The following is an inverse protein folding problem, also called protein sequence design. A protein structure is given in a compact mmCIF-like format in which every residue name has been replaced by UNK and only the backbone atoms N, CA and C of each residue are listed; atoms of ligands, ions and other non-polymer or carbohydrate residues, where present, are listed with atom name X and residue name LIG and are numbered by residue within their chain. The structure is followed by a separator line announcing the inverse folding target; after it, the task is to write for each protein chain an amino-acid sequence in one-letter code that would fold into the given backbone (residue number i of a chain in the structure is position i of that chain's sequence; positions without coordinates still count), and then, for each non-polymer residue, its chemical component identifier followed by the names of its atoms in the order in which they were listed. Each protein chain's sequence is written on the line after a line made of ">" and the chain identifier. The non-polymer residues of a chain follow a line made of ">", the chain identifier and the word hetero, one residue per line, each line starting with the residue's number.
data_IF_172172044071
#
_entry.id   IF_172172044071
#
_cell.length_a   1.000
_cell.length_b   1.000
_cell.length_c   1.000
_cell.angle_alpha   90.00
_cell.angle_beta   90.00
_cell.angle_gamma   90.00
#
_symmetry.space_group_name_H-M   'P 1'
#
loop_
_entity.id
_entity.type
_entity.pdbx_description
1 polymer ?
#
# COMPACT_ATOMS: atom_id res chain seq x y z
N UNK A 1 13.21 8.96 -22.11
CA UNK A 1 13.74 10.41 -21.66
C UNK A 1 12.54 10.84 -21.95
N UNK A 2 11.48 11.60 -22.60
CA UNK A 2 10.50 12.57 -22.50
C UNK A 2 9.39 12.28 -21.16
N UNK A 3 9.42 11.00 -20.99
CA UNK A 3 8.45 10.65 -19.54
C UNK A 3 9.45 10.42 -18.22
N UNK A 4 10.12 9.98 -18.30
CA UNK A 4 11.16 9.29 -16.90
C UNK A 4 12.24 11.08 -16.49
N UNK A 5 12.78 11.56 -18.03
CA UNK A 5 12.94 12.81 -17.07
C UNK A 5 12.31 14.20 -16.77
N UNK A 6 11.09 14.19 -16.83
CA UNK A 6 10.03 14.97 -16.38
C UNK A 6 9.92 14.65 -15.26
N UNK A 7 9.72 13.38 -14.67
CA UNK A 7 9.32 13.07 -13.77
C UNK A 7 10.45 12.69 -12.42
N UNK A 8 11.66 12.58 -13.24
CA UNK A 8 12.65 12.87 -11.80
C UNK A 8 14.03 13.51 -12.70
N UNK A 9 13.91 14.63 -11.37
CA UNK A 9 15.36 15.79 -11.89
C UNK A 9 16.50 15.11 -12.12
N UNK A 10 16.75 14.17 -11.02
CA UNK A 10 17.70 12.93 -11.21
C UNK A 10 18.10 12.96 -12.65
N UNK A 11 17.36 11.86 -13.76
CA UNK A 11 17.26 11.56 -14.95
C UNK A 11 17.77 12.95 -15.62
N UNK A 12 16.11 13.90 -15.70
CA UNK A 12 16.93 14.90 -16.29
C UNK A 12 18.71 15.46 -16.58
N UNK A 13 18.47 15.90 -15.06
CA UNK A 13 20.26 16.03 -15.23
C UNK A 13 21.27 15.22 -15.95
N UNK A 14 21.06 13.96 -15.60
CA UNK A 14 21.75 13.16 -16.04
C UNK A 14 21.76 12.47 -17.72
N UNK A 15 20.32 12.78 -18.28
CA UNK A 15 20.40 12.90 -19.98
C UNK A 15 20.83 14.05 -20.52
N UNK A 16 20.59 14.92 -19.95
CA UNK A 16 20.56 16.56 -20.25
C UNK A 16 21.56 17.21 -20.51
N UNK A 17 23.05 16.98 -19.99
CA UNK A 17 24.22 17.80 -19.17
C UNK A 17 25.08 17.13 -20.35
N UNK A 18 27.06 17.27 -19.77
CA UNK A 18 27.54 17.00 -20.31
C UNK A 18 28.56 15.50 -19.88
N UNK A 19 27.47 14.95 -19.64
CA UNK A 19 27.48 13.97 -18.67
C UNK A 19 27.88 12.57 -19.12
N UNK A 20 28.42 11.44 -19.41
CA UNK A 20 28.78 10.15 -19.79
C UNK A 20 27.83 9.70 -20.78
N UNK A 21 26.57 9.79 -19.39
CA UNK A 21 25.06 9.02 -20.05
C UNK A 21 24.43 9.89 -20.74
N UNK A 22 24.61 11.03 -21.10
CA UNK A 22 23.94 11.68 -22.27
C UNK A 22 24.03 11.30 -23.82
N UNK A 23 25.74 10.94 -24.00
CA UNK A 23 26.05 10.73 -24.67
C UNK A 23 26.06 9.25 -24.77
N UNK A 24 25.97 8.40 -24.17
CA UNK A 24 25.98 6.71 -24.20
C UNK A 24 24.78 6.65 -24.64
N UNK A 25 23.61 7.49 -24.25
CA UNK A 25 22.22 6.86 -23.85
C UNK A 25 21.97 5.66 -23.10
N UNK A 26 22.84 5.58 -22.18
CA UNK A 26 22.61 4.60 -21.31
C UNK A 26 22.93 4.93 -20.08
N UNK A 27 22.02 4.47 -18.86
CA UNK A 27 22.72 4.66 -17.49
C UNK A 27 22.41 3.28 -16.85
N UNK A 28 23.62 3.33 -16.20
CA UNK A 28 23.85 1.53 -15.59
C UNK A 28 23.30 2.06 -13.90
N UNK A 29 22.66 0.92 -13.17
CA UNK A 29 22.32 1.56 -12.07
C UNK A 29 22.66 -0.20 -11.28
N UNK A 30 23.89 -0.10 -10.93
CA UNK A 30 24.62 -1.90 -10.26
C UNK A 30 24.20 -1.42 -8.82
N UNK A 31 23.49 -0.67 -8.31
CA UNK A 31 23.17 -0.99 -6.76
C UNK A 31 21.73 -1.24 -6.39
N UNK A 32 21.10 -1.08 -7.44
CA UNK A 32 19.40 -0.73 -7.46
C UNK A 32 18.67 -2.60 -7.64
N UNK A 33 17.63 -2.86 -7.13
CA UNK A 33 17.21 -4.65 -7.18
C UNK A 33 16.18 -4.26 -8.36
N UNK A 34 16.81 -5.00 -9.49
CA UNK A 34 15.59 -4.84 -10.77
C UNK A 34 14.37 -4.92 -10.32
N UNK A 35 13.83 -5.94 -9.71
CA UNK A 35 12.09 -6.29 -9.41
C UNK A 35 11.59 -4.32 -8.90
N UNK A 36 12.68 -3.75 -7.89
CA UNK A 36 12.02 -2.68 -7.87
C UNK A 36 12.21 -1.60 -8.50
N UNK A 37 13.33 -1.41 -9.24
CA UNK A 37 13.32 0.19 -10.70
C UNK A 37 12.41 -0.68 -11.60
N UNK A 38 11.74 -2.24 -12.22
CA UNK A 38 10.44 -2.14 -12.66
C UNK A 38 9.65 -1.70 -12.36
N UNK A 39 9.10 -1.75 -10.56
CA UNK A 39 7.98 -0.95 -10.67
C UNK A 39 8.56 0.51 -10.48
N UNK A 40 9.09 0.56 -10.01
CA UNK A 40 9.52 2.50 -10.38
C UNK A 40 8.91 2.85 -11.92
N UNK A 41 10.08 2.05 -12.74
CA UNK A 41 9.05 2.63 -14.14
C UNK A 41 7.94 2.27 -14.29
N UNK A 42 7.46 1.46 -13.74
CA UNK A 42 5.90 0.42 -14.00
C UNK A 42 5.08 2.27 -13.72
N UNK A 43 5.46 2.81 -12.11
CA UNK A 43 4.57 3.96 -11.64
C UNK A 43 5.30 5.15 -12.80
N UNK A 44 6.31 5.53 -13.54
CA UNK A 44 6.53 6.72 -14.57
C UNK A 44 5.92 6.49 -15.54
N UNK A 45 5.48 5.26 -15.89
CA UNK A 45 4.88 5.15 -17.21
C UNK A 45 3.05 5.60 -16.96
N UNK A 46 2.83 5.08 -15.71
CA UNK A 46 1.78 4.53 -15.56
C UNK A 46 0.69 5.41 -14.45
N UNK A 47 1.50 6.01 -13.49
CA UNK A 47 1.02 6.69 -12.67
C UNK A 47 0.52 5.80 -11.49
N UNK A 48 1.05 4.62 -11.05
CA UNK A 48 0.43 3.14 -10.06
C UNK A 48 1.76 1.88 -10.48
N UNK A 49 1.82 1.39 -9.45
CA UNK A 49 2.87 0.28 -9.82
C UNK A 49 2.02 -1.24 -9.60
N UNK A 50 2.13 -2.45 -9.57
CA UNK A 50 1.57 -3.21 -9.32
C UNK A 50 2.91 -3.89 -7.40
N UNK A 51 2.01 -4.46 -6.75
CA UNK A 51 2.53 -4.85 -6.04
C UNK A 51 1.49 -6.39 -5.32
N UNK A 52 0.89 -6.74 -5.73
CA UNK A 52 0.37 -8.01 -5.32
C UNK A 52 -1.37 -7.74 -4.39
N UNK A 53 -1.06 -6.48 -3.64
CA UNK A 53 -2.16 -6.49 -2.85
C UNK A 53 -2.86 -5.33 -3.04
N UNK A 54 -2.58 -4.47 -4.28
CA UNK A 54 -3.23 -3.44 -4.96
C UNK A 54 -3.54 -3.38 -6.33
N UNK A 55 -4.85 -3.99 -6.97
CA UNK A 55 -5.25 -4.15 -8.02
C UNK A 55 -5.53 -2.73 -8.89
N UNK A 56 -4.60 -2.38 -9.78
CA UNK A 56 -4.65 -1.30 -10.62
C UNK A 56 -5.05 -1.05 -12.13
N UNK A 57 -6.55 -0.96 -12.24
CA UNK A 57 -7.25 -1.43 -13.44
C UNK A 57 -7.03 0.28 -14.64
N UNK A 58 -5.60 -0.57 -14.52
CA UNK A 58 -5.01 0.91 -15.24
C UNK A 58 -5.33 2.21 -15.27
N UNK A 59 -5.42 2.41 -13.80
CA UNK A 59 -6.14 4.00 -13.41
C UNK A 59 -4.42 4.05 -12.83
N UNK A 60 -4.25 5.66 -12.70
CA UNK A 60 -3.65 6.56 -11.92
C UNK A 60 -3.31 6.34 -10.10
N UNK A 61 -3.10 6.30 -9.60
CA UNK A 61 -2.85 6.50 -7.96
C UNK A 61 -3.47 8.02 -7.68
N UNK A 62 -3.97 7.72 -6.84
CA UNK A 62 -4.32 9.24 -6.46
C UNK A 62 -3.19 10.34 -6.03
N UNK A 63 -1.35 9.76 -5.67
CA UNK A 63 -0.81 9.96 -5.20
C UNK A 63 -0.16 10.91 -6.80
N UNK A 64 -0.39 10.43 -7.92
CA UNK A 64 0.10 10.45 -9.31
C UNK A 64 -1.01 11.85 -10.22
N UNK A 65 -1.67 12.03 -9.25
CA UNK A 65 -2.93 13.01 -9.72
C UNK A 65 -2.95 14.04 -9.03
N UNK A 66 -2.09 14.25 -8.03
CA UNK A 66 -1.80 15.70 -6.90
C UNK A 66 -0.65 16.47 -7.28
N UNK A 67 -1.13 17.58 -7.24
CA UNK A 67 0.22 18.84 -7.85
C UNK A 67 1.51 18.44 -6.56
N UNK A 68 2.61 19.06 -6.85
CA UNK A 68 3.97 18.70 -6.39
C UNK A 68 3.65 18.97 -4.67
N UNK A 69 3.33 20.29 -4.97
CA UNK A 69 2.66 21.18 -3.00
C UNK A 69 1.89 20.23 -2.21
N UNK A 70 0.95 19.70 -3.15
CA UNK A 70 -0.26 18.73 -2.07
C UNK A 70 0.49 17.26 -1.65
N UNK A 71 1.60 17.12 -2.75
CA UNK A 71 1.89 15.65 -2.72
C UNK A 71 3.06 15.92 -1.39
N UNK A 72 3.91 17.06 -1.56
CA UNK A 72 5.15 17.26 -0.12
C UNK A 72 4.51 17.45 0.97
N UNK A 73 3.35 18.16 1.00
CA UNK A 73 1.92 18.40 1.85
C UNK A 73 1.66 17.25 2.71
N UNK A 74 1.48 16.50 1.85
CA UNK A 74 1.18 15.58 2.16
C UNK A 74 1.63 14.13 2.77
N UNK A 75 3.44 14.58 2.43
CA UNK A 75 4.28 13.82 2.92
C UNK A 75 4.56 13.92 4.35
N UNK A 76 4.61 15.26 4.79
CA UNK A 76 4.77 15.78 6.07
C UNK A 76 3.43 15.24 7.39
N UNK A 77 2.46 14.35 6.89
CA UNK A 77 1.36 14.65 7.16
C UNK A 77 1.94 12.93 8.03
N UNK A 78 1.48 12.36 9.23
CA UNK A 78 1.81 10.80 9.31
C UNK A 78 0.65 9.96 8.27
N UNK A 79 1.44 9.12 7.64
CA UNK A 79 0.58 8.22 6.88
C UNK A 79 -1.21 7.26 7.24
N UNK A 80 -1.41 7.80 6.82
CA UNK A 80 -3.23 7.50 7.02
C UNK A 80 -4.33 6.65 6.43
N UNK A 81 -4.88 5.42 6.52
CA UNK A 81 -5.26 4.34 6.20
C UNK A 81 -6.89 5.29 5.37
N UNK A 82 -6.74 5.85 4.00
CA UNK A 82 -7.65 6.46 3.62
C UNK A 82 -7.93 5.38 2.98
N UNK A 83 -8.87 4.40 2.93
CA UNK A 83 -9.57 3.40 1.62
C UNK A 83 -9.42 4.31 0.87
N UNK A 84 -8.97 3.23 -0.55
CA UNK A 84 -9.75 3.19 -1.79
C UNK A 84 -10.29 2.74 -1.90
N UNK A 85 -11.33 3.12 -1.18
CA UNK A 85 -12.88 1.90 -1.21
C UNK A 85 -13.52 3.29 -2.46
N UNK A 86 -13.58 2.83 -3.76
CA UNK A 86 -14.23 3.26 -4.44
C UNK A 86 -15.73 3.58 -3.58
N UNK A 87 -16.15 4.89 -3.96
CA UNK A 87 -17.42 5.97 -3.79
C UNK A 87 -18.70 4.98 -3.91
N UNK A 88 -19.17 4.30 -3.02
CA UNK A 88 -20.59 4.27 -3.41
C UNK A 88 -20.96 5.42 -3.13
N UNK A 89 -21.74 6.02 -4.48
CA UNK A 89 -22.25 7.26 -4.77
C UNK A 89 -23.61 7.54 -3.93
N UNK A 90 -23.02 8.83 -3.74
CA UNK A 90 -24.70 9.21 -2.91
C UNK A 90 -25.42 9.59 -4.17
N UNK A 91 -26.67 9.03 -3.84
CA UNK A 91 -27.82 9.47 -4.54
C UNK A 91 -28.16 10.52 -4.36
N UNK A 92 -28.39 11.64 -5.14
CA UNK A 92 -29.39 12.51 -4.75
C UNK A 92 -29.37 13.70 -5.42
N UNK A 93 -29.50 14.10 -6.38
CA UNK A 93 -30.18 15.88 -7.40
C UNK A 93 -30.09 15.40 -8.49
N UNK A 94 -31.47 15.36 -8.89
CA UNK A 94 -32.24 15.27 -9.68
C UNK A 94 -32.14 17.05 -10.67
N UNK A 95 -32.07 16.98 -11.97
CA UNK A 95 -32.63 17.34 -12.89
C UNK A 95 -31.42 17.70 -14.05
N UNK A 96 -31.87 18.10 -15.19
CA UNK A 96 -33.30 18.40 -16.06
C UNK A 96 -32.85 18.08 -17.73
N UNK A 97 -33.10 17.16 -18.47
CA UNK A 97 -33.15 17.31 -19.78
C UNK A 97 -34.07 16.31 -20.34
N UNK A 98 -35.09 17.45 -20.58
CA UNK A 98 -35.90 17.06 -21.59
C UNK A 98 -35.63 17.70 -23.03
N UNK A 99 -35.34 16.74 -23.82
CA UNK A 99 -35.60 16.99 -25.03
C UNK A 99 -36.48 15.57 -25.97
N UNK A 100 -37.45 15.78 -26.58
CA UNK A 100 -38.03 15.10 -28.16
C UNK A 100 -37.37 14.76 -28.90
N UNK A 101 -37.70 13.58 -29.43
CA UNK A 101 -38.53 13.29 -30.58
C UNK A 101 -38.47 11.83 -30.66
N UNK A 102 -39.41 11.79 -31.98
CA UNK A 102 -40.49 10.26 -31.99
C UNK A 102 -39.66 9.40 -33.03
N UNK A 103 -40.09 8.24 -33.02
CA UNK A 103 -40.75 7.20 -33.96
C UNK A 103 -39.26 6.53 -34.67
N UNK A 104 -38.81 5.12 -34.74
CA UNK A 104 -40.77 4.13 -35.08
C UNK A 104 -40.09 3.01 -34.77
N UNK A 105 -41.09 2.48 -34.55
CA UNK A 105 -41.78 0.75 -35.10
C UNK A 105 -40.91 -0.82 -34.34
N UNK A 106 -41.65 -1.34 -33.66
CA UNK A 106 -41.15 -3.11 -33.27
C UNK A 106 -41.35 -3.74 -34.81
N UNK A 107 -41.41 -5.16 -34.17
CA UNK A 107 -41.40 -6.38 -33.30
C UNK A 107 -40.53 -6.99 -32.99
N UNK A 108 -39.99 -7.89 -32.34
CA UNK A 108 -40.60 -9.70 -32.49
C UNK A 108 -41.00 -10.26 -30.84
N UNK A 109 -41.94 -11.30 -31.14
CA UNK A 109 -42.73 -11.80 -29.76
C UNK A 109 -41.76 -12.54 -29.09
N UNK A 110 -41.69 -12.56 -27.81
CA UNK A 110 -42.74 -14.33 -27.13
C UNK A 110 -42.74 -14.74 -25.55
N UNK A 111 -43.27 -14.17 -24.93
CA UNK A 111 -44.80 -14.54 -23.61
C UNK A 111 -43.79 -15.03 -22.78
N UNK A 112 -44.16 -14.37 -21.69
CA UNK A 112 -44.54 -15.08 -20.33
C UNK A 112 -43.47 -15.71 -18.90
N UNK A 113 -43.32 -15.76 -18.12
CA UNK A 113 -44.84 -15.89 -16.82
C UNK A 113 -44.07 -14.88 -15.75
N UNK A 114 -45.37 -14.10 -15.15
CA UNK A 114 -45.21 -13.86 -13.24
C UNK A 114 -44.92 -15.04 -12.78
N UNK A 115 -44.60 -15.14 -11.50
CA UNK A 115 -44.76 -15.21 -9.93
C UNK A 115 -44.26 -13.92 -9.28
N UNK A 116 -45.03 -13.11 -8.42
CA UNK A 116 -44.68 -12.64 -7.47
C UNK A 116 -44.69 -13.09 -5.91
N UNK A 117 -43.88 -12.98 -5.45
CA UNK A 117 -43.31 -13.03 -4.11
C UNK A 117 -44.09 -13.83 -2.80
N UNK A 118 -43.27 -14.22 -1.18
CA UNK A 118 -43.07 -12.76 -0.61
C UNK A 118 -41.91 -12.24 0.20
N UNK A 119 -41.69 -11.45 0.06
CA UNK A 119 -40.69 -10.89 1.59
C UNK A 119 -40.60 -12.20 3.04
N UNK A 120 -39.43 -12.39 3.32
CA UNK A 120 -38.65 -13.12 4.54
C UNK A 120 -37.57 -11.89 5.25
N UNK A 121 -38.24 -11.25 5.41
CA UNK A 121 -36.95 -10.28 6.59
C UNK A 121 -36.34 -11.09 7.30
N UNK A 122 -35.20 -11.73 6.93
CA UNK A 122 -34.41 -12.49 8.58
C UNK A 122 -32.97 -11.39 8.86
N UNK A 123 -33.49 -10.38 9.37
CA UNK A 123 -32.42 -9.78 10.25
C UNK A 123 -31.62 -10.77 11.06
N UNK A 124 -30.55 -11.09 10.38
CA UNK A 124 -29.12 -12.00 11.06
C UNK A 124 -28.18 -11.27 10.63
N UNK A 125 -27.94 -10.45 12.08
CA UNK A 125 -26.63 -9.44 12.64
C UNK A 125 -25.58 -9.94 12.57
N UNK A 126 -24.71 -9.29 10.95
CA UNK A 126 -23.45 -10.44 10.74
C UNK A 126 -22.69 -9.87 12.14
N UNK A 127 -22.61 -10.96 12.80
CA UNK A 127 -21.08 -11.37 14.08
C UNK A 127 -20.28 -10.90 12.39
N UNK A 128 -19.15 -9.88 13.04
CA UNK A 128 -17.81 -9.96 12.34
C UNK A 128 -17.10 -10.71 12.80
N UNK A 129 -17.21 -11.85 11.71
CA UNK A 129 -16.22 -12.99 12.29
C UNK A 129 -14.80 -12.55 11.84
N UNK A 130 -13.69 -12.28 12.71
CA UNK A 130 -12.65 -12.39 11.91
C UNK A 130 -11.89 -12.94 11.04
N UNK A 131 -12.53 -13.03 9.76
CA UNK A 131 -11.66 -13.34 8.62
C UNK A 131 -10.49 -13.94 8.56
N UNK A 132 -10.10 -15.38 8.96
CA UNK A 132 -8.85 -15.52 9.37
C UNK A 132 -7.64 -14.86 8.18
N UNK A 133 -6.52 -14.72 9.09
CA UNK A 133 -5.55 -13.25 7.75
C UNK A 133 -4.89 -14.72 7.11
N UNK A 134 -4.59 -13.60 6.34
CA UNK A 134 -3.69 -14.72 5.09
C UNK A 134 -2.91 -15.88 5.15
N UNK A 135 -2.14 -15.30 6.65
CA UNK A 135 -1.22 -16.14 7.06
C UNK A 135 -2.06 -17.34 8.46
N UNK A 136 -2.73 -16.77 9.06
CA UNK A 136 -3.35 -17.95 9.56
C UNK A 136 -4.38 -18.81 8.39
N UNK A 137 -4.72 -18.50 7.27
CA UNK A 137 -5.29 -19.35 6.34
C UNK A 137 -3.78 -20.49 5.58
N UNK A 138 -2.70 -20.03 5.18
CA UNK A 138 -2.04 -20.75 4.95
C UNK A 138 -1.45 -21.87 6.33
N UNK A 139 -1.33 -21.23 7.35
CA UNK A 139 -0.52 -22.00 8.70
C UNK A 139 -1.32 -23.20 8.93
N UNK A 140 -2.98 -23.22 8.69
CA UNK A 140 -4.14 -23.99 8.73
C UNK A 140 -3.94 -25.01 7.77
N UNK A 141 -3.56 -24.54 6.44
CA UNK A 141 -3.57 -25.14 4.88
C UNK A 141 -2.38 -26.04 5.35
N UNK A 142 -1.48 -25.36 5.74
CA UNK A 142 -0.24 -26.24 6.14
C UNK A 142 -0.08 -27.40 6.87
N UNK A 143 -1.03 -27.00 8.01
CA UNK A 143 -1.21 -27.86 9.26
C UNK A 143 -2.23 -29.11 9.43
N UNK A 144 -3.09 -28.95 8.27
CA UNK A 144 -4.03 -29.86 7.44
C UNK A 144 -3.67 -30.47 6.66
N UNK A 145 -2.53 -29.96 5.92
CA UNK A 145 -1.66 -30.79 4.64
C UNK A 145 -2.64 -30.95 3.28
N UNK A 146 -3.16 -29.41 3.51
CA UNK A 146 -4.08 -28.95 2.12
C UNK A 146 -3.25 -27.87 1.68
N UNK A 147 -1.43 -27.69 2.17
CA UNK A 147 -1.08 -26.81 0.89
C UNK A 147 0.95 -27.75 1.00
N UNK A 148 1.42 -27.74 0.53
CA UNK A 148 2.60 -28.38 0.32
C UNK A 148 3.51 -26.80 0.85
N UNK A 149 4.68 -27.80 1.57
CA UNK A 149 6.08 -27.14 1.87
C UNK A 149 6.50 -26.11 1.28
N UNK A 150 6.40 -26.51 -0.27
CA UNK A 150 6.96 -25.78 -1.00
C UNK A 150 6.07 -24.54 -1.27
N UNK A 151 4.75 -24.83 -1.81
CA UNK A 151 3.25 -23.52 -1.15
C UNK A 151 3.79 -22.62 -0.04
N UNK A 152 4.01 -23.41 0.74
CA UNK A 152 3.68 -22.40 2.30
C UNK A 152 4.70 -21.67 2.04
N UNK A 153 6.22 -22.14 1.66
CA UNK A 153 7.59 -21.16 1.59
C UNK A 153 7.00 -20.19 0.95
N UNK A 154 6.75 -20.25 -0.32
CA UNK A 154 6.34 -18.97 -1.26
C UNK A 154 5.66 -18.49 -0.78
N UNK A 155 4.47 -18.43 0.08
CA UNK A 155 3.51 -17.74 0.52
C UNK A 155 4.21 -16.45 1.52
N UNK A 156 4.73 -17.21 2.59
CA UNK A 156 6.24 -16.64 3.14
C UNK A 156 7.06 -15.60 2.59
N UNK A 157 7.51 -15.85 1.12
CA UNK A 157 8.09 -15.39 0.70
C UNK A 157 7.31 -13.76 -0.24
N UNK A 158 6.02 -14.40 -0.31
CA UNK A 158 4.97 -13.37 -0.85
C UNK A 158 4.44 -12.06 0.14
N UNK A 159 4.35 -12.46 1.23
CA UNK A 159 4.36 -11.94 2.44
C UNK A 159 5.09 -10.75 2.83
N UNK A 160 6.52 -11.33 2.67
CA UNK A 160 7.47 -11.02 2.63
C UNK A 160 7.90 -9.63 2.07
N UNK A 161 7.58 -9.89 0.61
CA UNK A 161 7.65 -9.15 -0.89
C UNK A 161 6.49 -7.97 -0.42
N UNK A 162 5.06 -8.16 0.27
CA UNK A 162 4.18 -7.74 0.24
C UNK A 162 4.71 -6.19 1.28
N UNK A 163 4.94 -6.45 2.35
CA UNK A 163 5.78 -5.23 2.94
C UNK A 163 7.01 -4.86 2.62
N UNK A 164 8.45 -5.48 2.01
CA UNK A 164 9.56 -5.19 1.81
C UNK A 164 9.41 -4.45 0.32
N UNK A 165 8.58 -4.57 -0.51
CA UNK A 165 8.81 -3.84 -1.85
C UNK A 165 8.15 -2.66 -1.89
N UNK A 166 7.11 -1.80 -1.02
CA UNK A 166 6.69 -0.80 -0.81
C UNK A 166 7.65 0.49 -0.60
N UNK A 167 8.64 -0.35 1.11
CA UNK A 167 9.71 0.11 1.68
C UNK A 167 10.85 0.40 0.34
N UNK A 168 11.35 -0.64 0.10
CA UNK A 168 12.07 -0.15 -1.07
C UNK A 168 11.72 0.35 -2.39
N UNK A 169 10.82 0.85 -2.74
CA UNK A 169 10.39 1.69 -3.66
C UNK A 169 10.38 3.28 -3.31
N UNK A 170 10.22 3.02 -1.83
CA UNK A 170 9.73 5.00 -1.04
C UNK A 170 11.37 5.07 -1.16
N UNK A 171 12.63 4.04 -0.37
CA UNK A 171 13.57 4.45 -0.83
C UNK A 171 14.24 4.90 -2.40
N UNK A 172 14.35 4.31 -3.37
CA UNK A 172 14.40 4.75 -4.67
C UNK A 172 13.61 5.89 -5.26
N UNK A 173 12.43 6.43 -4.69
CA UNK A 173 11.87 7.26 -4.79
C UNK A 173 12.26 8.20 -4.44
N UNK A 174 12.46 8.82 -3.15
CA UNK A 174 13.71 9.46 -2.77
C UNK A 174 15.01 9.28 -3.32
N UNK A 175 15.48 8.61 -3.45
CA UNK A 175 16.98 8.57 -4.22
C UNK A 175 17.13 9.45 -5.24
N UNK A 176 15.60 8.97 -6.37
CA UNK A 176 16.00 9.40 -7.47
C UNK A 176 14.62 10.65 -7.94
N UNK A 177 14.16 11.19 -6.68
CA UNK A 177 13.34 12.47 -6.67
C UNK A 177 12.06 12.29 -7.36
N UNK A 178 10.88 11.59 -6.58
CA UNK A 178 10.10 11.28 -7.59
C UNK A 178 8.53 11.60 -6.05
N UNK A 179 8.51 12.53 -6.10
CA UNK A 179 7.32 12.50 -4.48
C UNK A 179 6.42 11.88 -4.67
N UNK A 180 5.69 11.78 -6.12
CA UNK A 180 4.52 11.48 -5.79
C UNK A 180 4.60 9.73 -5.55
N UNK A 181 5.69 8.70 -6.21
CA UNK A 181 5.83 7.79 -6.21
C UNK A 181 6.06 7.46 -4.17
N UNK A 182 7.05 8.37 -4.09
CA UNK A 182 7.34 8.29 -2.48
C UNK A 182 6.20 8.16 -1.40
N UNK A 183 5.13 9.34 -1.79
CA UNK A 183 3.69 9.27 -1.30
C UNK A 183 2.91 7.88 -1.09
N UNK A 184 3.45 7.61 -2.42
CA UNK A 184 2.44 6.33 -2.71
C UNK A 184 2.96 5.14 -2.13
N UNK A 185 4.19 4.73 -2.28
CA UNK A 185 4.96 3.74 -1.68
C UNK A 185 4.47 3.66 0.05
N UNK A 186 4.51 4.71 0.48
CA UNK A 186 4.71 5.65 1.91
C UNK A 186 3.06 4.64 2.49
N UNK A 187 2.21 4.68 1.83
CA UNK A 187 1.24 5.03 1.96
C UNK A 187 0.71 3.49 1.95
N UNK A 188 1.18 2.27 0.70
CA UNK A 188 1.08 1.08 0.29
C UNK A 188 2.01 0.48 1.50
N UNK A 189 2.72 0.73 1.78
CA UNK A 189 3.88 0.26 2.81
C UNK A 189 2.72 0.68 4.15
N UNK A 190 2.49 1.46 4.75
CA UNK A 190 1.40 1.65 5.84
C UNK A 190 0.60 0.67 5.46
N UNK A 191 -0.36 0.65 4.41
CA UNK A 191 -1.42 -0.99 4.09
C UNK A 191 -0.98 -1.95 4.35
N UNK A 192 0.25 -2.29 3.65
CA UNK A 192 0.89 -4.05 3.81
C UNK A 192 1.18 -3.82 5.13
N UNK A 193 1.99 -3.25 6.09
CA UNK A 193 2.14 -3.96 7.59
C UNK A 193 1.00 -3.76 8.48
N UNK A 194 -0.01 -2.67 8.26
CA UNK A 194 -1.52 -2.59 9.03
C UNK A 194 -2.24 -4.24 8.93
N UNK A 195 -2.03 -4.85 7.71
CA UNK A 195 -3.22 -6.36 7.61
C UNK A 195 -2.57 -7.00 8.20
N UNK A 196 -1.07 -7.20 7.96
CA UNK A 196 0.02 -8.38 8.29
C UNK A 196 0.52 -8.87 9.65
N UNK A 197 0.89 -7.17 10.02
CA UNK A 197 1.96 -7.67 10.99
C UNK A 197 2.58 -8.19 11.94
N UNK A 198 1.44 -8.34 12.41
CA UNK A 198 1.22 -9.37 14.00
C UNK A 198 1.45 -10.53 13.55
N UNK A 199 0.89 -11.42 12.82
CA UNK A 199 1.23 -12.78 12.37
C UNK A 199 2.24 -13.24 11.48
N UNK A 200 3.07 -11.46 10.67
CA UNK A 200 3.97 -11.71 9.81
C UNK A 200 5.18 -11.97 10.62
N UNK A 201 6.13 -12.93 10.81
CA UNK A 201 7.03 -13.52 11.76
C UNK A 201 8.31 -12.76 11.10
N UNK A 202 8.89 -12.28 9.80
CA UNK A 202 9.59 -11.71 8.89
C UNK A 202 9.32 -10.60 9.32
N UNK A 203 8.31 -10.05 10.30
CA UNK A 203 8.07 -8.21 10.26
C UNK A 203 9.17 -7.41 11.36
N UNK A 204 9.81 -7.56 12.14
CA UNK A 204 11.41 -7.36 12.87
C UNK A 204 11.94 -7.30 11.92
N UNK A 205 12.20 -8.35 10.87
CA UNK A 205 13.08 -7.88 9.22
C UNK A 205 12.98 -6.84 8.89
N UNK A 206 11.87 -6.72 8.21
CA UNK A 206 11.24 -5.51 7.47
C UNK A 206 11.35 -4.18 8.33
N UNK A 207 11.54 -4.13 9.83
CA UNK A 207 11.23 -2.84 10.85
C UNK A 207 13.00 -2.73 10.89
N UNK A 208 13.62 -3.72 10.70
CA UNK A 208 15.28 -3.76 10.91
C UNK A 208 16.06 -3.12 8.94
N UNK A 209 14.87 -3.75 8.02
CA UNK A 209 15.46 -2.78 7.13
C UNK A 209 14.81 -1.37 6.76
N UNK A 210 13.62 -1.24 7.44
CA UNK A 210 13.26 0.13 7.19
C UNK A 210 14.19 1.00 8.24
N UNK A 211 14.88 0.88 9.52
CA UNK A 211 16.03 1.55 9.88
C UNK A 211 16.89 1.67 9.69
N UNK A 212 17.68 0.57 8.85
CA UNK A 212 18.78 0.65 7.97
C UNK A 212 18.79 1.38 6.63
N UNK A 213 17.39 1.97 5.79
CA UNK A 213 17.34 2.74 4.58
C UNK A 213 16.81 3.95 4.55
N UNK A 214 16.30 3.87 5.63
CA UNK A 214 15.34 5.53 5.79
C UNK A 214 16.45 6.59 7.39
N UNK A 215 16.31 8.01 7.17
CA UNK A 215 17.63 8.64 7.83
C UNK A 215 16.68 8.71 9.15
N UNK A 216 17.23 9.19 10.10
CA UNK A 216 16.51 9.40 11.76
C UNK A 216 15.45 10.69 11.55
N UNK A 217 15.49 11.70 10.51
CA UNK A 217 15.03 12.80 10.16
C UNK A 217 13.61 12.17 9.33
N UNK A 218 13.53 10.95 8.60
CA UNK A 218 12.68 10.39 7.96
C UNK A 218 11.24 9.86 9.02
N UNK A 219 10.62 10.58 10.00
CA UNK A 219 9.17 10.50 10.34
C UNK A 219 8.42 9.92 9.95
N UNK A 220 8.07 10.42 8.73
CA UNK A 220 6.95 9.72 7.81
C UNK A 220 6.55 8.39 7.34
N UNK A 221 8.28 7.69 7.29
CA UNK A 221 8.38 6.39 7.36
C UNK A 221 8.11 5.47 9.02
N UNK A 222 9.17 5.81 9.81
CA UNK A 222 9.61 5.51 10.88
C UNK A 222 8.46 5.53 11.73
N UNK A 223 7.79 6.59 11.74
CA UNK A 223 6.24 6.81 13.07
C UNK A 223 5.30 5.64 12.11
N UNK A 224 5.39 5.13 11.28
CA UNK A 224 4.36 3.99 10.72
C UNK A 224 4.47 2.91 11.96
N UNK A 225 5.29 2.22 12.11
CA UNK A 225 6.15 1.04 12.80
C UNK A 225 6.00 1.17 14.39
N UNK A 226 6.57 2.71 14.84
CA UNK A 226 6.04 2.44 16.13
C UNK A 226 4.65 3.06 16.98
N UNK A 227 3.91 3.37 15.56
CA UNK A 227 2.32 3.64 15.92
C UNK A 227 1.26 2.37 15.97
N UNK A 228 1.77 1.25 15.27
CA UNK A 228 0.95 0.27 15.18
C UNK A 228 1.88 -0.73 16.26
N UNK A 229 2.76 -0.54 16.88
CA UNK A 229 3.62 -1.75 17.91
C UNK A 229 2.96 -1.13 19.45
N UNK A 230 2.92 0.34 19.38
CA UNK A 230 3.33 0.57 20.65
C UNK A 230 1.84 0.80 21.42
N UNK A 231 0.53 0.44 20.97
CA UNK A 231 -0.24 0.03 21.36
C UNK A 231 -0.86 -1.33 22.22
N UNK A 232 -0.10 -2.32 21.52
CA UNK A 232 -0.05 -3.69 21.94
C UNK A 232 1.48 -4.51 22.43
N UNK A 233 2.31 -3.54 22.73
CA UNK A 233 3.59 -3.51 23.47
C UNK A 233 3.68 -3.70 24.75
N UNK A 234 2.33 -4.12 25.51
CA UNK A 234 2.09 -4.54 26.66
C UNK A 234 1.82 -6.40 26.34
N UNK A 235 2.02 -7.08 25.38
CA UNK A 235 1.95 -8.07 25.22
C UNK A 235 2.46 -8.47 25.21
N UNK A 236 3.21 -10.08 26.15
CA UNK A 236 4.29 -10.24 26.00
C UNK A 236 4.74 -10.97 24.76
N UNK A 237 4.60 -11.40 23.61
CA UNK A 237 4.07 -12.32 22.49
C UNK A 237 5.02 -11.03 21.86
N UNK A 238 4.22 -9.79 21.59
CA UNK A 238 4.67 -8.72 20.61
C UNK A 238 5.61 -8.36 21.34
N UNK A 239 5.93 -8.01 22.35
CA UNK A 239 7.23 -8.03 23.48
C UNK A 239 8.71 -8.70 23.13
N UNK A 240 8.48 -9.60 23.02
CA UNK A 240 9.71 -10.81 23.08
C UNK A 240 9.82 -10.74 21.38
N UNK A 241 8.73 -10.57 20.72
CA UNK A 241 9.18 -10.68 19.18
C UNK A 241 9.84 -9.60 19.05
N UNK A 242 9.62 -7.98 19.50
CA UNK A 242 10.03 -7.08 18.69
C UNK A 242 11.44 -7.01 19.44
N UNK A 243 11.53 -7.67 20.52
CA UNK A 243 12.77 -7.52 21.31
C UNK A 243 14.26 -6.97 21.03
N UNK A 244 14.57 -8.09 19.89
CA UNK A 244 15.85 -7.99 19.09
C UNK A 244 16.25 -6.35 18.26
N UNK A 245 14.78 -5.99 17.61
CA UNK A 245 15.22 -4.95 16.76
C UNK A 245 15.41 -3.72 17.68
N UNK A 246 14.62 -3.47 18.72
CA UNK A 246 14.31 -2.31 19.64
C UNK A 246 15.62 -2.16 20.56
N UNK A 247 16.84 -3.84 20.70
CA UNK A 247 17.56 -3.27 21.17
C UNK A 247 18.55 -3.06 19.77
N UNK A 248 18.65 -3.55 19.06
CA UNK A 248 19.27 -3.07 17.65
C UNK A 248 19.33 -1.76 17.18
N UNK A 249 17.96 -0.91 17.48
CA UNK A 249 17.35 0.40 17.38
C UNK A 249 16.86 1.21 17.94
N UNK A 250 17.40 1.81 18.86
CA UNK A 250 17.08 2.18 20.30
C UNK A 250 16.46 3.20 20.38
N UNK A 251 16.61 4.58 19.32
CA UNK A 251 15.05 5.39 18.57
C UNK A 251 14.09 4.77 18.12
N UNK A 252 13.55 3.03 17.47
CA UNK A 252 12.41 2.97 17.49
C UNK A 252 12.41 2.26 18.70
N UNK A 253 12.99 1.91 19.96
CA UNK A 253 12.00 1.75 21.36
C UNK A 253 11.75 3.12 21.65
N UNK A 254 12.98 4.16 21.60
CA UNK A 254 12.14 5.66 22.10
C UNK A 254 10.90 5.75 21.38
N UNK A 255 10.71 5.49 20.16
CA UNK A 255 9.38 5.92 19.54
C UNK A 255 8.35 5.19 20.14
N UNK A 256 8.40 3.69 20.30
CA UNK A 256 7.69 3.17 21.23
C UNK A 256 7.27 3.23 22.09
N UNK A 257 7.84 3.65 23.19
CA UNK A 257 7.78 4.18 24.66
C UNK A 257 7.05 5.51 23.99
N UNK A 258 7.53 6.64 23.26
CA UNK A 258 6.42 7.73 23.40
C UNK A 258 5.13 7.61 23.16
N UNK A 259 5.23 6.60 21.76
CA UNK A 259 3.44 6.22 21.67
C UNK A 259 2.38 5.82 22.52
N UNK A 260 3.26 4.62 23.31
CA UNK A 260 2.72 4.21 24.21
C UNK A 260 2.06 4.91 25.31
N UNK A 261 2.77 5.85 25.90
CA UNK A 261 2.76 6.98 27.18
C UNK A 261 1.91 8.07 26.52
N UNK A 262 1.84 8.13 25.21
CA UNK A 262 0.83 9.38 24.65
C UNK A 262 -0.96 8.39 24.70
N UNK A 263 -0.88 7.38 24.32
CA UNK A 263 -2.40 6.42 23.78
C UNK A 263 -2.66 6.40 25.59
N UNK A 264 -1.66 5.75 26.29
CA UNK A 264 -1.97 6.23 27.99
C UNK A 264 -2.82 7.08 28.60
N UNK A 265 -2.10 8.64 28.22
CA UNK A 265 -2.69 9.59 28.63
C UNK A 265 -3.89 10.18 28.12
N UNK A 266 -4.46 9.59 27.00
CA UNK A 266 -5.65 10.11 25.77
C UNK A 266 -6.74 9.47 27.27
N UNK A 267 -6.54 8.36 27.69
CA UNK A 267 -7.84 7.17 28.12
C UNK A 267 -7.73 7.38 29.69
N UNK A 268 -7.20 8.41 30.55
CA UNK A 268 -7.33 8.40 31.61
C UNK A 268 -7.68 10.06 32.25
#
# INVERSE_FOLDING_TARGET
>A
RAVVCTQSPFFDKAMSGDYMESTSRSIELPEDDPDVVERFLEFLYTGTYSDGVNFTCGKPAKAALLDPESVLQSLQQPACGSQETGMSSPAQGTEDWISKDERDEEPDEEYNEYDEDPDDSSDDGDVAGDEPSKLAKVAEAVAFGHCGREEGLKQIADLRSDMTLPLRLYVMADKYDVPALRLLARDRFYRAVELVWEEAECFPDVVDELYQTTPPTDTAMREIVCRLVAPVIHVPRVRDKMRSVMIKHGDFAVGVMEYSIHLHTLFV
#
